data_IF_939169944890
#
_entry.id   IF_939169944890
#
_cell.length_a   1.000
_cell.length_b   1.000
_cell.length_c   1.000
_cell.angle_alpha   90.00
_cell.angle_beta   90.00
_cell.angle_gamma   90.00
#
_symmetry.space_group_name_H-M   'P 1'
#
loop_
_entity.id
_entity.type
_entity.pdbx_description
1 polymer ?
#
# COMPACT_ATOMS: atom_id res chain seq x y z
N UNK A 1 -12.74 -19.42 -26.52
CA UNK A 1 -12.03 -20.43 -25.56
C UNK A 1 -11.47 -19.30 -24.12
N UNK A 2 -11.95 -19.19 -23.12
CA UNK A 2 -11.40 -18.44 -22.49
C UNK A 2 -10.16 -19.23 -21.52
N UNK A 3 -8.94 -18.59 -21.42
CA UNK A 3 -7.96 -18.98 -20.95
C UNK A 3 -8.29 -19.22 -19.00
N UNK A 4 -8.66 -20.15 -18.90
CA UNK A 4 -8.75 -20.52 -17.38
C UNK A 4 -7.60 -20.51 -16.44
N UNK A 5 -7.04 -19.23 -16.05
CA UNK A 5 -5.77 -19.11 -15.07
C UNK A 5 -6.07 -20.47 -14.44
N UNK A 6 -4.68 -21.88 -13.99
CA UNK A 6 -4.31 -22.93 -13.17
C UNK A 6 -4.52 -22.06 -11.90
N UNK A 7 -5.95 -22.44 -10.65
CA UNK A 7 -5.60 -21.86 -9.66
C UNK A 7 -4.14 -22.99 -8.76
N UNK A 8 -2.97 -22.73 -8.22
CA UNK A 8 -1.74 -23.13 -7.48
C UNK A 8 -1.26 -22.84 -6.51
N UNK A 9 -2.30 -21.45 -5.94
CA UNK A 9 -1.86 -21.47 -4.10
C UNK A 9 -2.15 -22.62 -3.57
N UNK A 10 -1.78 -22.19 -2.65
CA UNK A 10 -1.65 -23.10 -1.09
C UNK A 10 -2.07 -22.17 -0.35
N UNK A 11 -2.20 -22.70 1.46
CA UNK A 11 -3.06 -21.78 2.11
C UNK A 11 -1.90 -20.83 2.36
N UNK A 12 -0.35 -22.04 2.79
CA UNK A 12 1.26 -20.89 3.29
C UNK A 12 1.21 -19.97 2.00
N UNK A 13 1.53 -20.48 0.80
CA UNK A 13 1.64 -18.81 -0.20
C UNK A 13 0.57 -17.93 -0.28
N UNK A 14 -1.06 -18.11 0.46
CA UNK A 14 -1.98 -16.79 0.57
C UNK A 14 -1.61 -16.28 1.71
N UNK A 15 -1.10 -16.81 2.92
CA UNK A 15 -0.25 -16.26 4.18
C UNK A 15 0.88 -15.24 3.89
N UNK A 16 1.50 -15.78 2.94
CA UNK A 16 3.00 -14.88 2.69
C UNK A 16 2.69 -14.00 1.65
N UNK A 17 1.40 -13.94 0.73
CA UNK A 17 1.36 -13.06 -0.28
C UNK A 17 0.68 -11.94 0.55
N UNK A 18 -0.19 -11.93 1.27
CA UNK A 18 -0.98 -10.66 1.95
C UNK A 18 -0.02 -10.65 2.97
N UNK A 19 0.53 -11.26 3.85
CA UNK A 19 1.49 -10.64 5.07
C UNK A 19 3.02 -9.79 4.19
N UNK A 20 3.22 -10.27 3.01
CA UNK A 20 4.11 -9.49 1.95
C UNK A 20 3.64 -7.88 1.46
N UNK A 21 2.24 -7.82 0.83
CA UNK A 21 1.71 -7.08 0.70
C UNK A 21 1.02 -5.65 2.28
N UNK A 22 1.40 -6.24 3.23
CA UNK A 22 0.37 -5.70 4.28
C UNK A 22 1.84 -4.84 4.65
N UNK A 23 3.07 -5.76 4.81
CA UNK A 23 4.18 -5.27 5.77
C UNK A 23 4.76 -4.76 4.41
N UNK A 24 4.49 -3.76 4.31
CA UNK A 24 4.73 -2.11 3.43
C UNK A 24 6.08 -1.60 3.94
N UNK A 25 6.50 -0.31 3.29
CA UNK A 25 7.44 1.10 3.80
C UNK A 25 6.84 1.82 5.03
N UNK A 26 5.18 1.98 5.01
CA UNK A 26 4.46 2.18 6.22
C UNK A 26 5.03 2.23 7.34
N UNK A 27 5.35 0.80 7.95
CA UNK A 27 6.33 0.93 9.25
C UNK A 27 7.50 2.11 9.17
N UNK A 28 8.04 2.34 8.33
CA UNK A 28 9.07 3.63 8.25
C UNK A 28 8.62 4.93 8.27
N UNK A 29 7.59 5.13 7.20
CA UNK A 29 7.20 6.54 7.41
C UNK A 29 6.76 7.04 8.59
N UNK A 30 5.68 5.85 9.25
CA UNK A 30 4.36 6.03 9.94
C UNK A 30 4.86 6.50 11.50
N UNK A 31 5.97 6.41 12.13
CA UNK A 31 6.41 6.40 13.57
C UNK A 31 6.67 7.52 13.78
N UNK A 32 7.20 8.78 13.29
CA UNK A 32 7.75 9.56 13.69
C UNK A 32 6.53 10.31 13.41
N UNK A 33 5.55 10.49 12.38
CA UNK A 33 4.28 11.25 12.20
C UNK A 33 3.54 10.87 13.48
N UNK A 34 3.29 9.75 13.83
CA UNK A 34 2.13 9.33 14.82
C UNK A 34 3.02 9.46 16.14
N UNK A 35 4.24 9.01 16.70
CA UNK A 35 4.67 10.42 18.03
C UNK A 35 4.40 11.62 18.18
N UNK A 36 4.60 12.47 16.99
CA UNK A 36 4.04 13.61 17.32
C UNK A 36 3.23 13.98 17.44
N UNK A 37 2.25 13.65 16.19
CA UNK A 37 0.42 13.45 16.63
C UNK A 37 -0.38 13.09 18.09
N UNK A 38 0.71 11.73 18.87
CA UNK A 38 0.32 11.45 20.40
C UNK A 38 1.22 12.28 21.42
N UNK A 39 1.15 13.39 20.73
CA UNK A 39 1.99 14.75 22.02
C UNK A 39 3.16 14.32 22.45
N UNK A 40 4.22 13.82 21.76
CA UNK A 40 5.67 13.34 22.26
C UNK A 40 5.20 12.37 22.86
N UNK A 41 4.52 11.63 23.51
CA UNK A 41 4.10 10.56 24.30
C UNK A 41 4.19 9.39 24.27
N UNK A 42 5.25 8.26 24.05
CA UNK A 42 5.39 7.06 23.50
C UNK A 42 4.41 5.97 23.73
N UNK A 43 3.83 6.56 25.06
CA UNK A 43 2.85 5.24 25.52
C UNK A 43 1.61 5.57 24.51
N UNK A 44 1.46 6.95 24.19
CA UNK A 44 -0.11 7.08 23.50
C UNK A 44 0.30 6.63 21.73
N UNK A 45 1.67 7.07 21.50
CA UNK A 45 1.73 6.46 20.07
C UNK A 45 1.37 4.97 19.84
N UNK A 46 1.84 3.71 20.89
CA UNK A 46 1.77 2.48 21.04
C UNK A 46 0.43 2.07 21.16
N UNK A 47 -0.43 2.84 21.66
CA UNK A 47 -2.07 2.84 21.49
C UNK A 47 -2.76 2.99 20.54
N UNK A 48 -2.37 3.75 19.53
CA UNK A 48 -2.14 4.17 18.14
C UNK A 48 -2.13 3.35 17.53
N UNK A 49 -0.77 2.54 17.55
CA UNK A 49 -0.52 1.45 16.95
C UNK A 49 -1.39 0.44 17.45
N UNK A 50 -1.80 -0.32 18.30
CA UNK A 50 -2.54 -1.01 18.68
C UNK A 50 -4.19 -0.89 17.89
N UNK A 51 -4.74 0.20 18.21
CA UNK A 51 -5.81 0.74 17.54
C UNK A 51 -6.11 0.54 16.26
N UNK A 52 -5.17 0.61 15.34
CA UNK A 52 -4.94 1.02 13.82
C UNK A 52 -4.87 -0.65 13.68
N UNK A 53 -3.89 -1.14 14.31
CA UNK A 53 -4.18 -3.20 14.41
C UNK A 53 -5.54 -3.57 14.56
N UNK A 54 -5.78 -2.89 15.49
CA UNK A 54 -7.35 -3.67 15.94
C UNK A 54 -8.38 -3.85 14.42
N UNK A 55 -7.98 -2.27 14.28
CA UNK A 55 -9.08 -1.82 12.94
C UNK A 55 -9.11 -2.09 11.66
N UNK A 56 -7.45 -3.04 11.07
CA UNK A 56 -7.16 -3.17 9.85
C UNK A 56 -7.61 -4.64 10.26
N UNK A 57 -7.33 -5.32 11.86
CA UNK A 57 -8.18 -6.94 11.49
C UNK A 57 -9.11 -7.23 11.25
N UNK A 58 -10.32 -6.08 11.75
CA UNK A 58 -11.82 -5.65 11.73
C UNK A 58 -12.08 -5.22 9.97
N UNK A 59 -11.39 -4.97 9.26
CA UNK A 59 -11.81 -4.42 8.22
C UNK A 59 -11.64 -5.44 7.15
N UNK A 60 -10.24 -6.38 7.33
CA UNK A 60 -9.71 -7.28 6.37
C UNK A 60 -11.18 -8.59 6.35
N UNK A 61 -11.11 -9.08 8.02
CA UNK A 61 -11.91 -10.15 7.87
C UNK A 61 -13.37 -9.50 6.99
N UNK A 62 -14.22 -8.34 7.52
CA UNK A 62 -15.34 -7.79 6.34
C UNK A 62 -15.06 -7.87 4.95
N UNK A 63 -13.86 -7.61 4.32
CA UNK A 63 -13.91 -8.16 3.30
C UNK A 63 -12.97 -9.51 2.77
N UNK A 64 -12.78 -10.55 3.70
CA UNK A 64 -12.65 -11.52 3.33
C UNK A 64 -14.10 -12.41 3.33
N UNK A 65 -15.07 -12.06 4.37
CA UNK A 65 -16.28 -12.26 4.23
C UNK A 65 -16.71 -12.53 2.54
N UNK A 66 -16.69 -11.37 2.26
CA UNK A 66 -16.93 -10.55 0.85
C UNK A 66 -16.56 -11.53 -0.91
N UNK A 67 -15.02 -11.33 -0.29
CA UNK A 67 -14.53 -12.28 -1.40
C UNK A 67 -15.25 -13.50 -1.55
N UNK A 68 -15.37 -14.19 -0.52
CA UNK A 68 -15.74 -15.50 -0.29
C UNK A 68 -17.68 -15.51 -1.22
N UNK A 69 -17.95 -14.24 -0.94
CA UNK A 69 -19.67 -14.46 -1.35
C UNK A 69 -19.97 -13.69 -3.12
N UNK A 70 -18.85 -12.79 -3.46
CA UNK A 70 -18.88 -12.21 -4.41
C UNK A 70 -17.74 -12.88 -5.56
N UNK A 71 -18.08 -14.36 -6.17
CA UNK A 71 -17.15 -14.76 -6.58
C UNK A 71 -16.28 -14.37 -8.00
N UNK A 72 -16.56 -13.09 -7.79
CA UNK A 72 -16.53 -11.99 -9.74
C UNK A 72 -15.00 -11.23 -9.23
N UNK A 73 -13.76 -11.54 -10.31
CA UNK A 73 -12.87 -11.15 -10.69
C UNK A 73 -12.58 -9.54 -10.45
N UNK A 74 -11.85 -8.91 -9.98
CA UNK A 74 -11.83 -7.60 -9.71
C UNK A 74 -11.94 -6.62 -8.42
N UNK A 75 -11.71 -7.27 -7.54
CA UNK A 75 -11.44 -6.53 -6.24
C UNK A 75 -12.44 -6.02 -5.69
N UNK A 76 -12.35 -4.88 -4.83
CA UNK A 76 -13.34 -4.12 -4.03
C UNK A 76 -14.05 -3.49 -4.98
N UNK A 77 -14.06 -2.99 -6.32
CA UNK A 77 -14.63 -2.61 -7.18
C UNK A 77 -15.74 -3.43 -7.21
N UNK A 78 -15.62 -4.38 -7.97
CA UNK A 78 -16.92 -5.96 -8.16
C UNK A 78 -17.63 -5.86 -7.42
N UNK A 79 -17.36 -6.00 -5.81
CA UNK A 79 -18.32 -5.69 -4.83
C UNK A 79 -19.28 -4.28 -4.60
N UNK A 80 -18.44 -3.12 -5.00
CA UNK A 80 -19.47 -2.04 -5.24
C UNK A 80 -20.57 -1.80 -5.73
N UNK A 81 -19.80 -2.46 -6.95
CA UNK A 81 -20.89 -2.68 -8.46
C UNK A 81 -22.32 -3.50 -7.78
N UNK A 82 -21.74 -4.30 -7.43
CA UNK A 82 -22.77 -5.65 -7.06
C UNK A 82 -23.79 -4.85 -5.78
N UNK A 83 -23.17 -3.81 -4.82
CA UNK A 83 -24.01 -3.63 -3.89
C UNK A 83 -24.80 -1.99 -4.19
N UNK A 84 -23.82 -1.37 -5.45
CA UNK A 84 -24.82 0.14 -5.68
C UNK A 84 -24.84 0.34 -7.05
N UNK A 85 -24.76 -0.40 -7.84
CA UNK A 85 -24.70 -0.65 -9.13
C UNK A 85 -23.53 0.23 -9.91
N UNK A 86 -23.62 0.92 -11.31
CA UNK A 86 -23.10 0.93 -12.24
C UNK A 86 -21.81 2.62 -11.78
N UNK A 87 -22.81 3.79 -11.75
CA UNK A 87 -22.77 5.14 -11.28
C UNK A 87 -21.26 5.33 -10.45
N UNK A 88 -21.86 4.49 -8.88
CA UNK A 88 -21.47 4.54 -7.26
C UNK A 88 -20.22 3.50 -7.73
N UNK A 89 -20.32 2.38 -8.34
CA UNK A 89 -18.64 1.76 -8.84
C UNK A 89 -17.63 2.43 -9.72
N UNK A 90 -17.78 3.31 -10.79
CA UNK A 90 -17.32 4.19 -11.51
C UNK A 90 -16.89 5.29 -10.69
N UNK A 91 -17.28 6.20 -9.86
CA UNK A 91 -16.59 7.18 -9.24
C UNK A 91 -15.95 6.33 -7.82
N UNK A 92 -16.52 5.17 -7.31
CA UNK A 92 -15.04 4.49 -6.71
C UNK A 92 -13.73 4.10 -7.41
N UNK A 93 -14.17 3.36 -8.33
CA UNK A 93 -12.95 3.02 -9.19
C UNK A 93 -12.20 4.30 -9.70
N UNK A 94 -12.84 5.24 -10.10
CA UNK A 94 -12.29 6.72 -10.73
C UNK A 94 -10.84 7.60 -9.03
N UNK A 95 -11.68 7.30 -8.21
CA UNK A 95 -11.44 7.92 -6.62
C UNK A 95 -10.20 6.67 -6.80
N UNK A 96 -10.03 5.53 -6.94
CA UNK A 96 -9.35 4.07 -6.52
C UNK A 96 -7.90 4.68 -7.65
N UNK A 97 -8.29 4.66 -8.34
CA UNK A 97 -7.42 4.38 -9.53
C UNK A 97 -6.85 6.12 -9.98
N UNK A 98 -7.12 7.05 -9.96
CA UNK A 98 -6.58 8.50 -10.59
C UNK A 98 -5.97 8.98 -9.12
N UNK A 99 -6.54 8.97 -7.82
CA UNK A 99 -6.37 9.71 -6.61
C UNK A 99 -5.79 8.66 -5.40
N UNK A 100 -5.95 8.00 -5.06
CA UNK A 100 -5.70 6.88 -4.31
C UNK A 100 -4.51 6.26 -4.64
N UNK A 101 -4.64 5.25 -5.96
CA UNK A 101 -3.14 4.80 -6.22
C UNK A 101 -1.82 5.54 -6.63
N UNK A 102 -1.88 6.53 -7.14
CA UNK A 102 -0.85 7.71 -7.84
C UNK A 102 -0.46 8.38 -6.55
N UNK A 103 -1.03 9.02 -5.19
CA UNK A 103 -0.92 9.26 -4.34
C UNK A 103 0.32 8.40 -3.05
N UNK A 104 -0.29 7.06 -3.47
CA UNK A 104 0.29 6.26 -2.83
C UNK A 104 1.90 5.94 -3.33
N UNK A 105 1.80 5.79 -4.75
CA UNK A 105 3.26 5.92 -5.74
C UNK A 105 3.93 7.16 -4.67
N UNK A 106 3.42 8.63 -4.45
CA UNK A 106 4.04 9.54 -4.58
C UNK A 106 4.83 9.70 -3.46
N UNK A 107 3.63 9.33 -2.26
CA UNK A 107 4.33 8.74 -0.45
C UNK A 107 5.35 8.16 -0.68
N UNK A 108 5.28 7.21 -1.65
CA UNK A 108 6.67 5.75 -1.43
C UNK A 108 7.90 6.00 -1.89
N UNK A 109 7.69 7.26 -3.34
CA UNK A 109 8.43 7.75 -3.35
C UNK A 109 9.21 8.89 -2.66
N UNK A 110 8.78 9.85 -2.53
CA UNK A 110 9.12 11.16 -1.79
C UNK A 110 9.58 10.29 -0.61
N UNK A 111 9.37 9.44 0.53
CA UNK A 111 10.00 8.78 1.44
C UNK A 111 10.99 8.07 1.15
N UNK A 112 11.70 7.17 -0.05
CA UNK A 112 12.79 6.47 -0.98
C UNK A 112 13.27 8.13 -0.90
N UNK A 113 13.20 9.08 -1.34
CA UNK A 113 14.00 10.09 -1.45
C UNK A 113 14.33 10.62 -0.35
N UNK A 114 13.72 10.92 0.80
CA UNK A 114 14.16 11.04 2.24
C UNK A 114 14.97 9.98 2.78
N UNK A 115 15.15 9.17 2.71
CA UNK A 115 16.07 7.99 3.56
C UNK A 115 16.65 8.15 2.86
N UNK A 116 16.76 7.77 1.14
CA UNK A 116 18.38 8.03 0.55
C UNK A 116 18.74 9.05 0.74
N UNK A 117 18.70 10.58 1.10
CA UNK A 117 19.57 11.38 1.18
C UNK A 117 19.63 11.91 2.60
N UNK A 118 19.00 11.06 3.80
CA UNK A 118 19.57 11.05 5.20
C UNK A 118 20.99 10.79 5.19
N UNK A 119 21.61 10.03 4.91
CA UNK A 119 23.30 9.87 5.23
C UNK A 119 23.76 11.04 5.00
N UNK A 120 23.93 11.90 3.60
CA UNK A 120 24.12 12.72 2.84
C UNK A 120 23.91 14.33 3.99
N UNK A 121 22.70 14.63 4.60
CA UNK A 121 22.44 15.46 5.24
C UNK A 121 22.51 14.90 6.62
N UNK A 122 23.05 14.28 7.35
CA UNK A 122 23.36 13.59 8.63
C UNK A 122 23.89 14.60 9.62
N UNK A 123 24.84 15.87 9.21
CA UNK A 123 24.99 17.29 10.09
C UNK A 123 24.50 18.42 9.82
N UNK A 124 23.51 18.07 9.44
CA UNK A 124 22.81 19.54 8.80
C UNK A 124 21.73 19.89 9.71
N UNK A 125 21.56 20.89 10.48
CA UNK A 125 20.67 21.60 11.44
C UNK A 125 18.98 21.50 10.66
N UNK A 126 19.03 21.46 8.97
CA UNK A 126 17.50 21.25 8.30
C UNK A 126 17.65 20.04 7.86
N UNK A 127 16.21 19.63 7.42
CA UNK A 127 16.16 18.13 6.66
C UNK A 127 16.86 18.63 5.11
N UNK A 128 16.80 17.24 4.89
CA UNK A 128 17.29 17.43 3.13
C UNK A 128 16.29 18.34 2.33
N UNK A 129 16.91 19.41 1.11
CA UNK A 129 15.86 20.24 0.73
C UNK A 129 14.75 19.68 -0.33
N UNK A 130 13.87 20.35 0.25
CA UNK A 130 12.11 19.77 -0.43
C UNK A 130 12.74 19.49 -1.88
N UNK A 131 12.99 20.06 -2.36
CA UNK A 131 13.62 20.36 -3.94
C UNK A 131 14.45 18.84 -4.10
N UNK A 132 15.08 18.31 -3.34
CA UNK A 132 16.63 16.95 -3.48
C UNK A 132 15.39 16.34 -3.14
N UNK A 133 14.51 16.12 -1.88
CA UNK A 133 13.51 14.54 -2.02
C UNK A 133 12.79 14.70 -3.30
N UNK A 134 12.22 15.88 -3.89
CA UNK A 134 11.45 15.68 -4.84
C UNK A 134 11.62 15.09 -6.22
N UNK A 135 13.44 15.33 -6.43
CA UNK A 135 13.98 14.75 -7.75
C UNK A 135 14.20 13.58 -7.38
N UNK A 136 14.98 13.11 -6.51
CA UNK A 136 15.18 11.59 -6.34
C UNK A 136 14.19 11.09 -6.04
N UNK A 137 13.28 11.35 -5.35
CA UNK A 137 11.36 10.61 -5.54
C UNK A 137 10.87 10.53 -7.09
N UNK A 138 11.14 11.61 -7.74
CA UNK A 138 10.94 11.24 -9.19
C UNK A 138 11.33 10.68 -10.15
N UNK A 139 13.11 10.75 -10.21
CA UNK A 139 13.74 10.08 -10.64
C UNK A 139 14.01 8.41 -10.41
N UNK A 140 13.26 8.02 -9.07
CA UNK A 140 13.01 6.76 -8.18
C UNK A 140 11.88 6.34 -9.21
N UNK A 141 10.52 7.04 -9.25
CA UNK A 141 9.38 6.55 -9.40
C UNK A 141 9.44 6.27 -11.14
N UNK A 142 9.89 7.68 -11.67
CA UNK A 142 10.21 6.86 -13.40
C UNK A 142 11.05 6.06 -13.53
N UNK A 143 12.17 5.70 -13.12
CA UNK A 143 12.67 4.64 -13.56
C UNK A 143 12.12 2.95 -13.45
N UNK A 144 11.16 3.04 -12.23
CA UNK A 144 10.66 1.95 -11.70
C UNK A 144 9.30 2.12 -12.74
N UNK A 145 8.47 3.03 -13.42
CA UNK A 145 7.73 3.07 -14.18
C UNK A 145 8.13 2.84 -15.47
N UNK A 146 9.62 3.12 -15.95
CA UNK A 146 10.07 2.64 -17.18
C UNK A 146 10.18 1.17 -17.29
N UNK A 147 11.15 1.02 -16.34
CA UNK A 147 11.64 -0.96 -15.93
C UNK A 147 9.76 -1.69 -16.32
N UNK A 148 8.59 -1.11 -15.38
CA UNK A 148 7.42 -1.87 -15.51
C UNK A 148 7.20 -1.65 -16.86
N UNK A 149 7.45 -0.57 -17.54
CA UNK A 149 7.02 -1.02 -19.26
C UNK A 149 7.97 -1.89 -19.90
N UNK A 150 9.28 -1.90 -19.49
CA UNK A 150 10.19 -2.60 -20.10
C UNK A 150 10.08 -4.15 -20.02
N UNK A 151 9.83 -4.31 -18.57
CA UNK A 151 9.90 -6.08 -18.21
C UNK A 151 9.25 -6.32 -16.57
N UNK A 152 8.24 -6.64 -16.65
CA UNK A 152 7.24 -7.00 -15.65
C UNK A 152 7.95 -8.17 -15.00
N UNK A 153 8.72 -8.94 -15.54
CA UNK A 153 9.67 -10.00 -15.15
C UNK A 153 10.42 -9.54 -13.99
N UNK A 154 11.67 -8.85 -14.42
CA UNK A 154 12.62 -7.57 -14.10
C UNK A 154 12.24 -7.10 -12.53
N UNK A 155 10.59 -6.50 -12.61
CA UNK A 155 10.50 -5.40 -11.56
C UNK A 155 10.12 -6.64 -10.65
N UNK A 156 9.13 -7.97 -10.65
CA UNK A 156 8.95 -8.78 -9.85
C UNK A 156 10.03 -9.36 -9.14
N UNK A 157 11.38 -9.68 -9.77
CA UNK A 157 12.73 -9.83 -8.81
C UNK A 157 12.93 -9.18 -8.29
N UNK A 158 13.27 -7.55 -8.38
CA UNK A 158 13.54 -6.40 -7.72
C UNK A 158 12.78 -6.43 -6.58
N UNK A 159 11.44 -6.74 -6.77
CA UNK A 159 10.36 -6.81 -5.98
C UNK A 159 10.80 -7.46 -4.81
N UNK A 160 11.30 -8.72 -5.20
CA UNK A 160 11.04 -10.05 -4.16
C UNK A 160 12.29 -9.42 -3.38
N UNK A 161 13.28 -9.05 -4.11
CA UNK A 161 14.54 -8.64 -2.97
C UNK A 161 14.15 -7.53 -2.28
N UNK A 162 13.43 -6.54 -2.50
CA UNK A 162 12.64 -5.45 -1.88
C UNK A 162 12.65 -6.32 -0.46
N UNK A 163 11.39 -6.94 -0.79
CA UNK A 163 10.91 -7.64 0.22
C UNK A 163 11.75 -8.48 1.30
N UNK A 164 12.30 -9.16 0.61
CA UNK A 164 13.75 -10.10 1.84
C UNK A 164 14.23 -8.79 2.54
N UNK A 165 14.72 -7.94 1.39
CA UNK A 165 15.27 -6.61 2.52
C UNK A 165 14.61 -6.21 3.85
N UNK A 166 13.49 -5.94 3.50
CA UNK A 166 12.40 -5.09 4.43
C UNK A 166 12.25 -6.19 5.89
N UNK A 167 12.09 -7.27 5.65
CA UNK A 167 12.04 -8.41 6.77
C UNK A 167 13.42 -8.34 7.40
N UNK A 168 14.44 -8.68 6.91
CA UNK A 168 15.75 -8.33 7.36
C UNK A 168 15.81 -6.71 7.88
N UNK A 169 15.47 -5.71 7.73
CA UNK A 169 15.80 -4.48 8.44
C UNK A 169 14.85 -4.73 9.43
N UNK A 170 13.85 -5.04 9.52
CA UNK A 170 12.65 -5.14 11.10
C UNK A 170 13.22 -5.47 11.45
N UNK A 171 13.73 -7.07 11.25
CA UNK A 171 14.45 -7.92 11.92
C UNK A 171 15.84 -7.33 13.05
N UNK A 172 16.45 -6.52 12.18
CA UNK A 172 17.48 -5.75 12.86
C UNK A 172 17.46 -4.75 13.72
N UNK A 173 15.99 -4.14 13.53
CA UNK A 173 15.52 -2.78 14.72
C UNK A 173 15.05 -3.23 15.55
N UNK A 174 14.02 -4.34 15.11
CA UNK A 174 13.52 -5.23 16.71
C UNK A 174 14.75 -5.62 17.68
N UNK A 175 15.95 -6.51 16.89
CA UNK A 175 17.09 -7.21 17.78
C UNK A 175 17.62 -6.05 18.30
N UNK A 176 18.43 -5.04 17.76
CA UNK A 176 18.92 -3.87 18.62
C UNK A 176 18.13 -2.82 19.66
N UNK A 177 16.79 -2.61 19.12
CA UNK A 177 16.26 -2.34 20.41
C UNK A 177 15.77 -3.04 21.88
N UNK A 178 15.63 -4.49 21.30
CA UNK A 178 15.58 -5.53 22.44
C UNK A 178 17.30 -5.57 23.58
N UNK A 179 18.14 -5.38 22.64
CA UNK A 179 19.43 -5.02 22.94
C UNK A 179 19.72 -4.09 23.86
N UNK A 180 19.19 -2.85 23.39
CA UNK A 180 19.15 -1.47 24.16
C UNK A 180 18.28 -1.53 25.35
N UNK A 181 17.08 -2.17 25.46
CA UNK A 181 16.47 -2.56 26.89
C UNK A 181 17.04 -3.26 27.86
N UNK A 182 17.89 -3.99 27.17
CA UNK A 182 18.32 -5.28 28.08
C UNK A 182 19.79 -4.56 28.50
N UNK A 183 20.44 -3.26 28.34
CA UNK A 183 21.24 -2.79 28.55
C UNK A 183 21.02 -1.52 29.62
N UNK A 184 19.58 -1.10 29.83
CA UNK A 184 19.39 -0.63 30.63
C UNK A 184 18.73 0.78 30.13
N UNK A 185 18.68 1.23 28.30
CA UNK A 185 18.72 2.31 27.82
C UNK A 185 16.84 2.47 27.96
N UNK A 186 16.79 2.18 28.88
CA UNK A 186 14.86 2.91 28.85
C UNK A 186 14.54 4.16 29.29
N UNK A 187 15.26 5.36 29.31
CA UNK A 187 15.25 6.91 29.19
C UNK A 187 13.84 7.18 28.77
N UNK A 188 13.30 6.83 27.26
CA UNK A 188 12.41 7.41 26.39
C UNK A 188 11.00 6.33 26.76
N UNK A 189 10.94 5.73 27.79
CA UNK A 189 10.22 4.21 28.46
C UNK A 189 9.58 4.89 29.92
N UNK A 190 10.05 5.83 30.68
CA UNK A 190 9.89 6.75 31.67
C UNK A 190 8.66 7.40 31.74
N UNK A 191 8.04 7.74 32.29
CA UNK A 191 6.60 8.28 31.97
C UNK A 191 5.75 8.46 30.57
N UNK A 192 5.88 6.83 30.17
CA UNK A 192 5.09 6.72 28.80
C UNK A 192 3.87 7.48 28.50
N UNK A 193 3.26 7.92 29.53
CA UNK A 193 1.83 8.77 28.71
C UNK A 193 2.09 10.48 29.07
N UNK A 194 3.34 10.89 29.28
CA UNK A 194 3.28 12.57 29.75
C UNK A 194 3.21 12.94 28.36
N UNK A 195 2.62 13.80 28.44
CA UNK A 195 2.48 15.03 26.63
C UNK A 195 3.01 15.68 26.93
N UNK A 196 3.10 16.79 25.78
CA UNK A 196 3.67 18.15 26.16
C UNK A 196 2.51 18.88 25.18
N UNK A 197 1.89 18.41 23.89
CA UNK A 197 1.16 19.11 22.90
C UNK A 197 0.01 18.17 22.32
N UNK A 198 -0.80 17.52 22.84
CA UNK A 198 -1.66 16.63 22.67
C UNK A 198 -2.91 17.55 22.33
N UNK A 199 -3.04 17.24 20.78
CA UNK A 199 -4.22 17.64 20.18
C UNK A 199 -5.13 17.19 19.59
N UNK A 200 -6.47 17.13 19.27
CA UNK A 200 -7.84 16.18 19.21
C UNK A 200 -7.27 15.94 17.46
N UNK A 201 -6.78 16.95 16.92
CA UNK A 201 -6.23 17.04 15.31
C UNK A 201 -5.10 16.34 14.98
N UNK A 202 -4.18 16.18 16.17
CA UNK A 202 -2.98 15.48 15.83
C UNK A 202 -3.26 13.76 16.33
N UNK A 203 -3.99 13.31 17.10
CA UNK A 203 -4.53 12.42 17.42
C UNK A 203 -5.17 11.60 16.61
N UNK A 204 -5.80 12.48 15.36
CA UNK A 204 -7.15 12.01 14.54
C UNK A 204 -5.58 11.86 13.53
N UNK A 205 -4.43 12.59 13.15
CA UNK A 205 -3.24 12.30 12.05
C UNK A 205 -2.73 11.21 11.98
N UNK A 206 -2.51 11.10 13.71
CA UNK A 206 -1.51 9.76 14.01
C UNK A 206 -2.34 8.65 13.49
N UNK A 207 -3.73 8.43 14.03
CA UNK A 207 -4.64 7.44 13.68
C UNK A 207 -4.68 6.92 12.38
N UNK A 208 -4.36 8.40 11.23
CA UNK A 208 -4.69 7.82 9.77
C UNK A 208 -3.42 7.50 9.31
N UNK A 209 -2.16 8.37 9.49
CA UNK A 209 -1.28 7.67 9.83
C UNK A 209 -1.04 5.99 9.86
N UNK A 210 -1.39 5.84 11.39
CA UNK A 210 -1.23 4.43 11.51
C UNK A 210 -1.92 3.23 10.46
N UNK A 211 -3.47 3.87 10.12
CA UNK A 211 -4.03 2.54 8.93
C UNK A 211 -3.44 3.32 7.64
N UNK A 212 -2.37 3.72 7.61
CA UNK A 212 -1.48 4.14 5.92
C UNK A 212 -0.33 2.58 6.34
N UNK A 213 0.29 2.78 7.49
CA UNK A 213 1.13 1.55 8.10
C UNK A 213 0.26 0.21 7.22
N UNK A 214 -0.83 -0.20 7.95
CA UNK A 214 -1.76 -1.49 7.87
C UNK A 214 -2.06 -1.82 6.23
N UNK A 215 -2.12 -0.35 5.31
CA UNK A 215 -2.95 -0.54 4.38
C UNK A 215 -2.39 -2.23 3.41
N UNK A 216 -2.96 -2.55 3.05
CA UNK A 216 -3.08 -3.66 2.23
C UNK A 216 -4.00 -4.98 2.44
N UNK A 217 -4.47 -5.22 3.21
CA UNK A 217 -5.78 -6.46 3.65
C UNK A 217 -6.83 -6.45 1.92
N UNK A 218 -6.53 -5.37 1.14
CA UNK A 218 -7.72 -5.43 0.09
C UNK A 218 -7.04 -6.47 -0.92
N UNK A 219 -5.64 -6.60 -0.81
CA UNK A 219 -5.31 -7.39 -1.38
C UNK A 219 -5.88 -9.08 -1.98
N UNK A 220 -6.51 -9.14 -0.55
CA UNK A 220 -6.87 -10.80 -0.74
C UNK A 220 -8.10 -10.79 -1.64
N UNK A 221 -8.50 -9.44 -2.06
CA UNK A 221 -9.78 -9.67 -3.02
C UNK A 221 -8.89 -9.56 -4.16
N UNK A 222 -7.88 -9.16 -4.61
CA UNK A 222 -7.14 -9.75 -6.08
C UNK A 222 -6.31 -11.02 -5.86
N UNK A 223 -6.01 -11.19 -4.83
CA UNK A 223 -4.64 -12.53 -4.51
C UNK A 223 -5.61 -14.58 -5.23
N UNK A 224 -6.98 -13.54 -5.51
CA UNK A 224 -7.43 -14.92 -6.35
C UNK A 224 -7.08 -15.46 -7.53
N UNK A 225 -6.02 -14.36 -8.44
CA UNK A 225 -5.83 -14.85 -10.09
C UNK A 225 -3.78 -14.69 -10.05
N UNK A 226 -2.80 -14.33 -9.15
CA UNK A 226 -1.84 -14.62 -9.75
C UNK A 226 -0.51 -14.28 -8.35
N UNK A 227 0.30 -15.85 -8.18
CA UNK A 227 1.42 -15.40 -8.21
C UNK A 227 1.80 -17.14 -8.02
N UNK A 228 3.44 -17.06 -8.56
CA UNK A 228 4.23 -17.98 -7.25
C UNK A 228 5.37 -17.68 -7.09
N UNK A 229 5.43 -18.05 -5.91
CA UNK A 229 6.59 -18.63 -5.15
C UNK A 229 7.77 -17.62 -5.30
N UNK A 230 8.66 -16.88 -4.38
CA UNK A 230 9.98 -16.53 -4.02
C UNK A 230 10.94 -16.73 -2.80
N UNK A 231 11.56 -18.11 -2.38
CA UNK A 231 12.54 -17.96 -1.40
C UNK A 231 13.73 -18.58 -1.59
N UNK A 232 14.74 -17.84 -1.04
CA UNK A 232 15.94 -17.64 -1.17
C UNK A 232 16.60 -16.76 -1.70
N UNK A 233 17.31 -16.13 -0.66
CA UNK A 233 19.07 -15.80 -0.77
C UNK A 233 19.15 -14.94 0.52
N UNK A 234 20.16 -14.90 1.28
CA UNK A 234 20.87 -14.28 2.54
C UNK A 234 22.26 -14.18 2.01
N UNK A 235 22.75 -12.65 2.74
CA UNK A 235 23.90 -12.46 2.51
C UNK A 235 24.12 -10.89 3.26
N UNK A 236 25.36 -11.00 4.44
CA UNK A 236 25.62 -9.82 5.20
C UNK A 236 26.28 -8.41 4.80
N UNK A 237 25.60 -7.55 5.51
CA UNK A 237 26.14 -6.51 4.68
C UNK A 237 25.20 -5.08 6.24
N UNK A 238 26.23 -4.34 7.37
CA UNK A 238 25.39 -3.61 8.35
C UNK A 238 25.70 -2.21 8.23
N UNK A 239 25.57 -1.83 7.34
CA UNK A 239 25.71 0.42 6.75
C UNK A 239 24.41 0.34 6.37
N UNK A 240 23.21 -0.53 6.00
CA UNK A 240 22.49 -0.29 5.41
C UNK A 240 21.29 -0.12 5.62
N UNK A 241 20.69 0.27 6.78
CA UNK A 241 19.35 0.94 7.11
C UNK A 241 19.08 1.55 6.65
N UNK A 242 19.45 3.01 6.42
CA UNK A 242 18.85 3.90 5.56
C UNK A 242 18.39 3.26 4.00
N UNK A 243 19.09 2.92 3.72
CA UNK A 243 19.32 2.39 1.84
C UNK A 243 18.35 1.27 1.71
N UNK A 244 18.27 0.29 2.89
CA UNK A 244 17.17 -0.67 3.02
C UNK A 244 15.75 -0.25 3.10
N UNK A 245 15.19 1.18 3.83
CA UNK A 245 14.21 1.67 3.61
C UNK A 245 13.68 2.19 2.68
N UNK A 246 14.47 3.13 1.67
CA UNK A 246 14.38 3.41 0.65
C UNK A 246 14.24 2.21 -0.63
N UNK A 247 15.02 0.95 -0.31
CA UNK A 247 14.32 0.13 -1.35
C UNK A 247 13.24 -0.54 -0.56
N UNK A 248 12.70 -0.34 0.30
CA UNK A 248 11.53 -1.13 0.95
C UNK A 248 10.25 -0.12 0.17
N UNK A 249 10.46 1.74 0.36
CA UNK A 249 9.48 2.04 -0.37
C UNK A 249 8.86 2.40 -1.68
N UNK A 250 9.99 1.99 -2.39
CA UNK A 250 10.06 1.53 -3.89
C UNK A 250 9.20 0.11 -4.05
N UNK A 251 9.02 -0.28 -3.12
CA UNK A 251 8.30 -1.87 -3.19
C UNK A 251 6.73 -1.69 -3.37
N UNK A 252 6.55 -0.33 -2.90
CA UNK A 252 5.25 -0.32 -3.12
C UNK A 252 4.65 0.67 -4.17
N UNK A 253 5.33 1.08 -4.58
CA UNK A 253 5.29 1.89 -6.17
C UNK A 253 5.18 0.99 -7.37
N UNK A 254 6.04 -0.46 -7.13
CA UNK A 254 5.64 -1.46 -7.92
C UNK A 254 4.15 -2.26 -7.64
N UNK A 255 4.01 -2.52 -6.57
CA UNK A 255 2.90 -3.46 -6.01
C UNK A 255 1.60 -2.22 -6.80
N UNK A 256 1.55 -1.28 -6.74
CA UNK A 256 0.59 -0.57 -7.62
C UNK A 256 0.18 -0.54 -8.46
N UNK A 257 1.17 -0.23 -9.00
CA UNK A 257 1.39 0.03 -10.70
C UNK A 257 1.10 -1.25 -11.26
N UNK A 258 1.32 -2.34 -10.58
CA UNK A 258 0.71 -3.99 -11.25
C UNK A 258 -0.62 -3.69 -10.69
N UNK A 259 -1.14 -3.61 -9.98
CA UNK A 259 -2.50 -3.72 -9.52
C UNK A 259 -3.62 -2.45 -10.44
N UNK A 260 -2.80 -1.35 -10.29
CA UNK A 260 -3.86 -0.56 -11.31
C UNK A 260 -3.69 -0.49 -12.86
N UNK A 261 -2.38 -0.97 -13.20
CA UNK A 261 -2.61 -0.91 -14.83
C UNK A 261 -3.57 -2.50 -15.30
N UNK A 262 -3.23 -3.12 -14.23
CA UNK A 262 -4.78 -4.20 -14.68
C UNK A 262 -6.13 -3.59 -14.49
N UNK A 263 -6.25 -3.05 -13.47
CA UNK A 263 -7.42 -2.54 -13.13
C UNK A 263 -8.44 -1.59 -13.90
N UNK A 264 -7.45 -0.88 -14.52
CA UNK A 264 -7.22 0.39 -15.53
C UNK A 264 -8.15 -0.38 -16.96
N UNK A 265 -7.23 -1.80 -17.50
CA UNK A 265 -7.01 -2.20 -18.86
C UNK A 265 -8.35 -3.05 -18.14
N UNK A 266 -8.28 -3.43 -17.48
CA UNK A 266 -10.35 -4.42 -17.19
C UNK A 266 -11.00 -3.31 -17.33
N UNK A 267 -11.06 -1.93 -16.95
CA UNK A 267 -12.14 -1.06 -16.59
C UNK A 267 -12.68 -0.52 -17.85
N UNK A 268 -11.55 -0.48 -18.92
CA UNK A 268 -11.43 0.31 -20.62
C UNK A 268 -12.09 -0.58 -21.47
N UNK A 269 -12.00 -2.11 -20.73
CA UNK A 269 -12.48 -2.89 -21.77
C UNK A 269 -14.38 -3.48 -21.28
N UNK A 270 -14.31 -3.19 -20.08
CA UNK A 270 -15.65 -2.81 -19.91
C UNK A 270 -16.51 -1.46 -20.42
N UNK A 271 -15.62 -0.42 -20.96
CA UNK A 271 -16.01 0.75 -21.31
C UNK A 271 -16.23 1.82 -20.23
N UNK A 272 -15.75 1.46 -19.10
CA UNK A 272 -15.40 2.60 -18.06
C UNK A 272 -14.75 4.23 -18.63
N UNK A 273 -13.41 3.37 -19.53
CA UNK A 273 -12.26 4.41 -19.38
C UNK A 273 -11.97 3.83 -21.24
N UNK A 274 -11.26 5.12 -21.72
CA UNK A 274 -10.70 5.13 -23.20
C UNK A 274 -9.85 3.87 -23.72
N UNK A 275 -10.64 3.15 -25.05
CA UNK A 275 -9.89 1.80 -25.30
C UNK A 275 -8.46 2.16 -25.80
N UNK A 276 -7.62 3.22 -25.64
CA UNK A 276 -6.16 3.14 -25.13
C UNK A 276 -5.63 2.60 -23.95
N UNK A 277 -6.50 2.57 -22.95
CA UNK A 277 -5.75 1.75 -21.75
C UNK A 277 -5.71 1.23 -21.78
N UNK A 278 -6.70 0.02 -22.76
CA UNK A 278 -6.74 -1.63 -23.09
C UNK A 278 -5.80 -2.39 -23.81
N UNK A 279 -4.67 -0.96 -23.81
CA UNK A 279 -4.11 -1.42 -25.36
C UNK A 279 -2.55 -2.62 -24.62
N UNK A 280 -2.41 -3.27 -25.23
CA UNK A 280 -1.30 -4.42 -24.46
C UNK A 280 -0.13 -4.25 -26.17
N UNK A 281 1.22 -4.23 -25.23
CA UNK A 281 2.33 -4.01 -25.67
C UNK A 281 3.20 -5.80 -26.08
N UNK A 282 2.92 -5.74 -27.65
CA UNK A 282 2.91 -7.36 -28.23
C UNK A 282 4.04 -8.02 -27.72
N UNK A 283 5.37 -7.40 -27.91
CA UNK A 283 6.64 -8.29 -27.74
C UNK A 283 7.07 -8.82 -26.00
N UNK A 284 6.28 -7.93 -25.23
CA UNK A 284 6.84 -7.81 -23.18
C UNK A 284 5.17 -8.26 -22.77
N UNK A 285 4.06 -7.98 -23.66
CA UNK A 285 2.92 -8.33 -22.62
C UNK A 285 3.03 -7.43 -21.94
N UNK A 286 3.09 -6.17 -21.68
CA UNK A 286 2.94 -4.49 -20.85
C UNK A 286 2.05 -4.04 -21.52
N UNK A 287 1.16 -3.38 -20.14
CA UNK A 287 0.42 -2.32 -20.34
C UNK A 287 0.84 -0.88 -20.41
N UNK A 288 1.53 -0.86 -21.34
CA UNK A 288 1.89 -0.07 -21.56
C UNK A 288 1.57 1.84 -21.35
N UNK A 289 0.49 1.58 -22.41
CA UNK A 289 -0.37 3.10 -21.97
C UNK A 289 -0.85 3.40 -20.73
N UNK A 290 -1.32 2.33 -19.77
CA UNK A 290 -1.92 2.37 -18.36
C UNK A 290 -1.04 2.89 -17.42
N UNK A 291 0.33 2.12 -17.76
CA UNK A 291 1.27 2.70 -16.48
C UNK A 291 1.66 3.83 -17.07
N UNK A 292 1.91 4.57 -18.39
CA UNK A 292 2.01 5.81 -18.50
C UNK A 292 1.10 7.12 -18.00
N UNK A 293 -0.28 6.68 -18.19
CA UNK A 293 -1.01 7.44 -17.60
C UNK A 293 -1.10 7.56 -16.13
N UNK A 294 -1.18 6.41 -15.08
CA UNK A 294 -1.16 6.54 -14.05
C UNK A 294 0.72 7.38 -13.47
N UNK A 295 1.55 7.08 -14.47
CA UNK A 295 2.92 8.10 -14.19
C UNK A 295 2.47 9.44 -14.46
N UNK A 296 1.61 10.37 -15.48
CA UNK A 296 1.87 11.14 -15.31
C UNK A 296 0.44 11.57 -14.33
N UNK A 297 -0.05 11.03 -13.84
CA UNK A 297 -1.15 11.56 -12.59
C UNK A 297 -0.48 11.55 -11.62
N UNK A 298 0.65 10.63 -10.81
CA UNK A 298 1.60 10.78 -10.24
C UNK A 298 2.47 11.86 -10.17
N UNK A 299 2.84 12.44 -11.15
CA UNK A 299 3.76 13.59 -11.44
C UNK A 299 2.98 14.28 -11.15
N UNK A 300 2.06 14.47 -11.33
CA UNK A 300 1.35 16.02 -11.35
C UNK A 300 1.02 16.46 -9.55
N UNK A 301 0.72 15.19 -9.26
CA UNK A 301 0.21 15.31 -7.36
C UNK A 301 1.75 15.24 -6.57
N UNK A 302 3.09 14.90 -7.03
CA UNK A 302 4.25 15.47 -6.53
C UNK A 302 4.52 16.80 -6.90
N UNK A 303 4.48 17.45 -8.02
CA UNK A 303 4.28 18.80 -8.16
C UNK A 303 3.72 19.90 -7.36
N UNK A 304 2.53 19.54 -6.99
CA UNK A 304 1.29 20.25 -6.32
C UNK A 304 1.77 19.68 -4.63
N UNK A 305 2.14 18.98 -4.24
CA UNK A 305 1.49 18.88 -2.74
C UNK A 305 2.69 17.94 -2.00
N UNK A 306 2.99 18.57 -0.50
CA UNK A 306 4.19 18.07 0.50
C UNK A 306 3.33 16.23 0.88
N UNK A 307 4.69 15.45 1.32
CA UNK A 307 4.15 14.56 1.73
C UNK A 307 3.63 14.46 3.37
N UNK A 308 3.32 15.09 3.87
CA UNK A 308 2.65 15.20 5.36
C UNK A 308 0.61 15.25 4.79
N UNK A 309 0.99 16.50 3.84
CA UNK A 309 -0.08 16.37 2.90
C UNK A 309 -0.98 16.10 2.65
N UNK A 310 -0.46 15.19 1.33
CA UNK A 310 -0.85 13.74 0.96
C UNK A 310 -1.45 12.95 2.18
N UNK A 311 -0.51 12.29 2.71
CA UNK A 311 -0.57 11.41 3.93
C UNK A 311 -2.01 11.55 4.58
N UNK A 312 -2.56 12.67 4.73
CA UNK A 312 -3.98 13.25 5.41
C UNK A 312 -4.66 13.47 4.47
N UNK A 313 -4.52 14.12 3.33
CA UNK A 313 -5.80 13.56 2.05
C UNK A 313 -5.93 12.35 1.78
N UNK A 314 -4.83 11.50 1.18
CA UNK A 314 -5.04 10.42 1.20
C UNK A 314 -6.27 9.11 2.32
N UNK A 315 -5.11 9.35 3.24
CA UNK A 315 -5.81 8.48 4.19
C UNK A 315 -7.37 8.68 4.89
N UNK A 316 -7.29 9.93 4.52
CA UNK A 316 -9.27 10.52 4.81
C UNK A 316 -9.98 9.55 3.18
N UNK A 317 -9.26 10.26 2.00
CA UNK A 317 -9.89 9.24 0.82
C UNK A 317 -10.12 7.84 1.02
N UNK A 318 -9.07 7.11 1.92
CA UNK A 318 -9.18 6.15 1.56
C UNK A 318 -9.89 5.40 2.87
N UNK A 319 -10.27 6.30 3.69
CA UNK A 319 -11.25 5.91 5.01
C UNK A 319 -12.76 5.79 4.15
N UNK A 320 -12.75 7.15 3.63
CA UNK A 320 -14.21 6.87 2.56
C UNK A 320 -14.46 6.03 1.64
N UNK A 321 -13.19 5.54 0.77
CA UNK A 321 -13.36 4.09 0.18
C UNK A 321 -14.14 3.06 1.05
N UNK A 322 -13.13 2.78 1.69
CA UNK A 322 -13.16 1.37 2.99
C UNK A 322 -14.92 1.44 3.54
N UNK A 323 -15.03 2.52 3.85
CA UNK A 323 -16.24 3.06 4.23
C UNK A 323 -17.73 2.53 3.57
N UNK A 324 -17.61 3.12 2.22
CA UNK A 324 -18.47 2.88 0.90
C UNK A 324 -18.53 1.35 0.70
N UNK A 325 -17.22 0.52 0.66
CA UNK A 325 -17.43 -0.69 0.41
C UNK A 325 -18.12 -1.62 1.85
N UNK A 326 -17.59 -0.93 3.12
CA UNK A 326 -18.50 -2.05 4.32
C UNK A 326 -19.82 -1.49 4.04
N UNK A 327 -20.60 -0.15 3.97
CA UNK A 327 -21.82 0.07 3.46
C UNK A 327 -22.93 -0.85 2.63
N UNK A 328 -21.31 -1.14 1.54
CA UNK A 328 -21.81 -2.26 0.42
C UNK A 328 -22.49 -3.53 1.02
N UNK A 329 -21.53 -4.07 2.23
CA UNK A 329 -21.51 -5.08 2.81
C UNK A 329 -23.16 -5.65 3.56
N UNK A 330 -23.14 -4.55 4.08
CA UNK A 330 -24.70 -4.65 5.11
C UNK A 330 -25.58 -4.59 4.16
N UNK A 331 -25.46 -3.86 2.84
CA UNK A 331 -26.90 -3.77 1.59
C UNK A 331 -26.85 -5.20 1.25
N UNK A 332 -25.92 -5.67 0.88
CA UNK A 332 -25.53 -6.92 0.12
C UNK A 332 -26.35 -8.29 1.10
N UNK A 333 -25.96 -7.91 2.46
CA UNK A 333 -26.26 -8.91 3.36
C UNK A 333 -27.89 -8.81 3.75
N UNK A 334 -28.39 -7.38 2.82
CA UNK A 334 -29.93 -7.45 3.24
C UNK A 334 -30.64 -7.92 2.25
N UNK A 335 -30.24 -7.60 1.26
CA UNK A 335 -30.87 -8.16 -0.09
C UNK A 335 -30.42 -9.20 -0.48
N UNK A 336 -28.99 -9.84 -0.88
CA UNK A 336 -29.10 -11.43 -0.93
C UNK A 336 -29.20 -12.51 -0.14
N UNK A 337 -30.03 -13.47 -0.97
CA UNK A 337 -30.95 -14.33 0.09
C UNK A 337 -29.66 -15.76 -0.07
N UNK A 338 -28.95 -16.07 1.31
CA UNK A 338 -28.00 -17.13 0.95
C UNK A 338 -27.87 -18.37 -0.13
N UNK A 339 -28.88 -18.50 -0.37
CA UNK A 339 -29.12 -19.74 -1.57
C UNK A 339 -29.05 -19.14 -2.97
N UNK A 340 -29.06 -17.93 -3.20
CA UNK A 340 -28.43 -17.65 -4.39
C UNK A 340 -27.25 -17.68 -5.22
N UNK A 341 -26.08 -17.35 -3.42
CA UNK A 341 -24.55 -17.55 -4.08
C UNK A 341 -24.34 -18.74 -4.20
N UNK A 342 -24.56 -19.40 -4.57
CA UNK A 342 -24.43 -21.00 -5.21
C UNK A 342 -24.55 -21.45 -6.18
N UNK A 343 -25.33 -20.63 -7.01
CA UNK A 343 -25.80 -20.50 -8.04
C UNK A 343 -24.79 -20.30 -9.21
N UNK A 344 -23.88 -19.21 -9.17
CA UNK A 344 -23.12 -18.51 -10.24
C UNK A 344 -21.85 -19.39 -10.03
N UNK A 345 -21.44 -20.43 -9.44
CA UNK A 345 -20.46 -21.43 -9.48
C UNK A 345 -20.07 -22.39 -10.52
N UNK A 346 -21.93 -22.59 -11.33
CA UNK A 346 -21.97 -23.69 -12.11
C UNK A 346 -22.48 -23.34 -13.42
N UNK A 347 -22.38 -21.98 -14.06
CA UNK A 347 -22.04 -21.86 -15.31
C UNK A 347 -20.33 -20.72 -15.65
#
# INVERSE_FOLDING_TARGET
MAIKLKKQLGVVDGISYVTGSIIGSGIFISPSPILAGAGSSPGLALCVWLTCGVWAVLGSLCIAELVIRVRKSGGLYTIIHEAFGENVSFVSLWLSEFILRPMSIVVSSLAAGTYILRPVFLDCPDEAPTAAIKLFGLTAMVSYLALNCYSIRITAYIQTAVTITKVLALVLISTFGLIAIGRGDTENLRDPFKTTDLTAGGLVFAFYVGTYAFNGGDTIAYAYEEYAFAEKCMGNMKWSIPIFVAISTSGIVNANTFKGSRTLFAASREGYFPKYLSMIYVQKKTLVPAIITMGMVACVIMLGMEMISLLKVYSFLNALYCFTAIVGIFKLRRTHNPKDALRVVYL
#
